data_IF_241107397161
#
_entry.id   IF_241107397161
#
_cell.length_a   1.000
_cell.length_b   1.000
_cell.length_c   1.000
_cell.angle_alpha   90.00
_cell.angle_beta   90.00
_cell.angle_gamma   90.00
#
_symmetry.space_group_name_H-M   'P 1'
#
loop_
_entity.id
_entity.type
_entity.pdbx_description
1 polymer ?
#
# COMPACT_ATOMS: atom_id res chain seq x y z
N UNK A 1 -71.45 -13.72 -32.08
CA UNK A 1 -70.32 -13.32 -30.78
C UNK A 1 -68.95 -14.57 -30.71
N UNK A 2 -68.30 -13.95 -30.94
CA UNK A 2 -66.90 -15.51 -30.82
C UNK A 2 -65.46 -14.18 -30.05
N UNK A 3 -65.13 -14.07 -28.91
CA UNK A 3 -63.98 -13.16 -28.47
C UNK A 3 -62.82 -14.04 -28.84
N UNK A 4 -62.25 -12.67 -28.93
CA UNK A 4 -60.27 -13.02 -29.94
C UNK A 4 -59.31 -13.07 -28.99
N UNK A 5 -58.55 -14.10 -29.55
CA UNK A 5 -57.18 -14.75 -29.19
C UNK A 5 -56.14 -13.84 -29.56
N UNK A 6 -55.94 -12.55 -28.85
CA UNK A 6 -54.79 -11.91 -28.74
C UNK A 6 -53.65 -12.84 -28.24
N UNK A 7 -52.34 -12.72 -29.24
CA UNK A 7 -51.22 -13.36 -28.87
C UNK A 7 -50.53 -12.31 -28.22
N UNK A 8 -50.60 -12.10 -26.34
CA UNK A 8 -48.86 -11.72 -26.24
C UNK A 8 -47.83 -11.84 -26.77
N UNK A 9 -47.40 -10.66 -27.70
CA UNK A 9 -45.69 -10.77 -28.46
C UNK A 9 -45.03 -10.35 -27.21
N UNK A 10 -44.27 -10.88 -27.14
CA UNK A 10 -43.06 -10.54 -25.75
C UNK A 10 -42.41 -9.48 -25.41
N UNK A 11 -42.73 -8.86 -23.94
CA UNK A 11 -41.65 -7.81 -24.01
C UNK A 11 -39.86 -8.30 -23.40
N UNK A 12 -39.71 -7.64 -24.34
CA UNK A 12 -38.12 -7.70 -24.66
C UNK A 12 -37.30 -7.43 -23.33
N UNK A 13 -36.93 -8.18 -22.37
CA UNK A 13 -35.67 -7.58 -21.05
C UNK A 13 -34.85 -6.72 -21.45
N UNK A 14 -34.85 -5.75 -21.34
CA UNK A 14 -33.96 -4.90 -21.11
C UNK A 14 -33.01 -4.97 -20.55
N UNK A 15 -31.54 -5.82 -20.86
CA UNK A 15 -30.60 -6.47 -19.73
C UNK A 15 -29.65 -4.88 -19.91
N UNK A 16 -29.83 -4.18 -18.82
CA UNK A 16 -29.11 -3.20 -18.78
C UNK A 16 -27.78 -3.61 -18.66
N UNK A 17 -27.22 -3.02 -19.49
CA UNK A 17 -25.53 -2.49 -19.91
C UNK A 17 -24.56 -1.87 -18.35
N UNK A 18 -25.18 -2.28 -17.40
CA UNK A 18 -24.74 -1.58 -16.25
C UNK A 18 -22.84 -2.32 -16.04
N UNK A 19 -22.23 -2.81 -16.59
CA UNK A 19 -21.07 -3.86 -16.64
C UNK A 19 -19.81 -3.15 -16.68
N UNK A 20 -19.95 -1.91 -17.40
CA UNK A 20 -18.80 -1.30 -17.99
C UNK A 20 -18.60 0.32 -16.96
N UNK A 21 -18.84 0.51 -15.56
CA UNK A 21 -18.59 1.04 -14.68
C UNK A 21 -18.47 0.96 -13.60
N UNK A 22 -16.76 0.60 -13.04
CA UNK A 22 -16.64 0.48 -11.39
C UNK A 22 -15.87 1.70 -10.57
N UNK A 23 -16.37 1.76 -9.53
CA UNK A 23 -16.47 2.82 -8.39
C UNK A 23 -16.14 2.55 -7.22
N UNK A 24 -15.29 2.93 -6.38
CA UNK A 24 -15.17 2.78 -5.01
C UNK A 24 -16.69 3.74 -4.67
N UNK A 25 -17.17 2.80 -3.26
CA UNK A 25 -18.49 3.18 -2.55
C UNK A 25 -18.35 3.10 -1.22
N UNK A 26 -16.99 2.48 -0.86
CA UNK A 26 -16.69 3.12 0.76
C UNK A 26 -14.91 3.08 1.03
N UNK A 27 -14.56 3.74 2.19
CA UNK A 27 -13.57 3.69 2.12
C UNK A 27 -13.18 4.78 3.51
N UNK A 28 -11.92 4.36 4.21
CA UNK A 28 -11.70 5.38 5.64
C UNK A 28 -11.43 6.47 5.58
N UNK A 29 -11.50 7.89 5.79
CA UNK A 29 -11.17 9.24 5.95
C UNK A 29 -9.84 9.36 5.78
N UNK A 30 -9.12 8.61 6.74
CA UNK A 30 -7.32 8.61 6.81
C UNK A 30 -7.25 7.22 6.91
N UNK A 31 -5.61 6.80 6.67
CA UNK A 31 -5.20 5.15 7.14
C UNK A 31 -3.78 6.06 8.04
N UNK A 32 -4.25 4.70 9.27
CA UNK A 32 -3.00 4.70 10.33
C UNK A 32 -2.55 3.21 9.95
N UNK A 33 -1.09 3.20 9.84
CA UNK A 33 0.04 2.18 9.69
C UNK A 33 -0.29 1.36 10.59
N UNK A 34 -0.45 -0.42 10.45
CA UNK A 34 -0.71 -0.92 11.38
C UNK A 34 -2.13 -1.24 11.66
N UNK A 35 -3.08 -0.19 11.34
CA UNK A 35 -4.74 -0.53 11.27
C UNK A 35 -5.37 -0.89 10.05
N UNK A 36 -6.27 -2.05 10.00
CA UNK A 36 -6.74 -2.56 8.54
C UNK A 36 -7.70 -1.50 8.34
N UNK A 37 -8.13 -1.82 7.36
CA UNK A 37 -8.76 -0.63 6.38
C UNK A 37 -9.49 -1.73 5.73
N UNK A 38 -11.22 -1.62 4.90
CA UNK A 38 -11.98 -1.91 4.08
C UNK A 38 -11.54 -1.31 2.83
N UNK A 39 -11.75 -1.65 1.98
CA UNK A 39 -12.52 -0.52 0.77
C UNK A 39 -13.47 -1.53 -0.06
N UNK A 40 -14.63 -0.77 -0.12
CA UNK A 40 -15.61 -1.30 -1.12
C UNK A 40 -15.77 -0.33 -2.54
N UNK A 41 -16.28 -1.27 -3.11
CA UNK A 41 -16.72 -0.47 -4.64
C UNK A 41 -18.18 -1.34 -5.55
N UNK A 42 -18.63 -0.64 -6.26
CA UNK A 42 -19.64 -0.95 -7.08
C UNK A 42 -19.32 -0.97 -8.36
N UNK A 43 -20.18 -1.79 -8.72
CA UNK A 43 -20.07 -1.80 -10.42
C UNK A 43 -19.46 -3.27 -10.67
N UNK A 44 -18.89 -2.72 -12.44
CA UNK A 44 -18.18 -3.75 -12.91
C UNK A 44 -18.55 -4.84 -13.45
N UNK A 45 -17.59 -5.86 -13.96
CA UNK A 45 -18.25 -7.37 -14.43
C UNK A 45 -17.22 -8.53 -13.38
N UNK A 46 -17.85 -9.30 -13.50
CA UNK A 46 -17.33 -10.55 -12.72
C UNK A 46 -15.89 -10.49 -12.63
N UNK A 47 -14.95 -10.01 -13.86
CA UNK A 47 -13.25 -10.58 -14.01
C UNK A 47 -12.80 -9.73 -12.48
N UNK A 48 -11.63 -9.66 -12.13
CA UNK A 48 -10.93 -9.69 -10.98
C UNK A 48 -10.87 -7.64 -11.62
N UNK A 49 -10.50 -6.78 -10.42
CA UNK A 49 -10.34 -5.17 -10.43
C UNK A 49 -8.56 -5.64 -9.96
N UNK A 50 -7.59 -4.52 -10.40
CA UNK A 50 -6.78 -4.26 -9.93
C UNK A 50 -6.70 -2.91 -8.90
N UNK A 51 -6.58 -3.27 -7.35
CA UNK A 51 -6.19 -2.34 -6.75
C UNK A 51 -5.25 -1.60 -6.77
N UNK A 52 -4.33 -0.14 -6.97
CA UNK A 52 -3.16 0.54 -6.37
C UNK A 52 -2.99 1.69 -5.49
N UNK A 53 -1.94 1.42 -4.70
CA UNK A 53 -1.72 3.06 -3.65
C UNK A 53 -1.24 3.85 -4.70
N UNK A 54 -1.69 4.92 -4.82
CA UNK A 54 -0.95 6.08 -5.34
C UNK A 54 -0.90 7.75 -4.63
N UNK A 55 -0.15 8.29 -4.61
CA UNK A 55 0.55 9.12 -4.21
C UNK A 55 0.65 10.60 -4.75
N UNK A 56 0.58 11.68 -4.41
CA UNK A 56 0.67 13.17 -5.37
C UNK A 56 -0.64 14.33 -4.88
N UNK A 57 -0.26 15.22 -6.08
CA UNK A 57 -1.20 15.78 -6.44
C UNK A 57 -2.56 15.02 -7.66
N UNK A 58 -3.66 15.15 -6.68
CA UNK A 58 -4.64 15.06 -7.63
C UNK A 58 -4.83 14.93 -9.13
N UNK A 59 -3.53 15.90 -9.76
CA UNK A 59 -3.77 16.06 -11.10
C UNK A 59 -2.46 14.99 -11.63
N UNK A 60 -1.83 14.71 -10.55
CA UNK A 60 -0.18 14.12 -10.40
C UNK A 60 -0.17 13.01 -9.87
N UNK A 61 -0.55 11.64 -9.74
CA UNK A 61 -1.19 10.82 -8.74
C UNK A 61 -0.19 9.83 -9.31
N UNK A 62 1.06 9.35 -8.71
CA UNK A 62 1.82 8.24 -9.17
C UNK A 62 1.90 7.38 -8.28
N UNK A 63 2.05 6.06 -9.48
CA UNK A 63 2.16 4.23 -8.04
C UNK A 63 3.13 4.06 -7.12
N UNK A 64 2.42 4.05 -6.14
CA UNK A 64 3.25 3.82 -4.71
C UNK A 64 3.34 2.03 -4.84
N UNK A 65 2.00 1.17 -4.78
CA UNK A 65 1.92 -0.05 -4.53
C UNK A 65 0.79 -0.48 -5.19
N UNK A 66 1.18 -2.36 -6.08
CA UNK A 66 -0.30 -2.75 -6.58
C UNK A 66 -0.75 -3.30 -5.41
N UNK A 67 -1.87 -3.39 -4.41
CA UNK A 67 -2.33 -3.79 -3.70
C UNK A 67 -2.62 -5.11 -3.98
N UNK A 68 -3.62 -5.46 -5.32
CA UNK A 68 -4.07 -6.74 -5.52
C UNK A 68 -4.41 -6.32 -6.86
N UNK A 69 -3.91 -7.52 -8.16
CA UNK A 69 -4.17 -7.33 -9.18
C UNK A 69 -5.39 -8.43 -9.65
N UNK A 70 -6.04 -9.21 -8.21
CA UNK A 70 -7.30 -10.23 -7.93
C UNK A 70 -8.63 -9.73 -7.61
N UNK A 71 -8.62 -8.65 -7.18
CA UNK A 71 -9.83 -8.59 -6.49
C UNK A 71 -11.36 -8.87 -6.95
N UNK A 72 -11.50 -8.93 -5.54
CA UNK A 72 -13.34 -9.85 -6.57
C UNK A 72 -14.17 -9.30 -4.98
N UNK A 73 -15.68 -9.94 -5.42
CA UNK A 73 -16.10 -9.74 -4.17
C UNK A 73 -16.52 -8.01 -3.91
N UNK A 74 -16.99 -7.24 -4.48
CA UNK A 74 -16.83 -5.81 -4.05
C UNK A 74 -16.01 -5.52 -2.54
N UNK A 75 -15.27 -5.87 -2.34
CA UNK A 75 -14.61 -5.66 -0.80
C UNK A 75 -13.03 -6.17 -1.26
N UNK A 76 -12.21 -5.24 -0.67
CA UNK A 76 -10.80 -5.66 -0.25
C UNK A 76 -9.92 -5.15 1.63
N UNK A 77 -9.57 -5.70 1.83
CA UNK A 77 -8.93 -5.48 2.90
C UNK A 77 -7.67 -5.41 3.21
N UNK A 78 -7.15 -4.34 3.68
CA UNK A 78 -5.56 -4.15 3.46
C UNK A 78 -5.08 -3.36 4.58
N UNK A 79 -3.97 -3.74 5.54
CA UNK A 79 -3.29 -3.08 6.43
C UNK A 79 -2.09 -2.44 6.26
N UNK A 80 -2.14 -1.04 5.88
CA UNK A 80 -1.30 -0.14 5.60
C UNK A 80 0.58 -1.10 6.29
N UNK A 81 1.32 -0.83 5.92
CA UNK A 81 2.46 -1.61 6.65
C UNK A 81 2.88 -0.11 7.06
N UNK A 82 4.49 -0.58 8.05
CA UNK A 82 4.82 0.30 9.04
C UNK A 82 5.99 1.78 8.42
N UNK A 83 6.46 0.85 7.50
CA UNK A 83 7.47 1.50 6.71
C UNK A 83 6.90 2.21 5.86
N UNK A 84 5.47 2.53 5.05
CA UNK A 84 4.83 3.51 3.97
C UNK A 84 5.25 4.55 5.07
N UNK A 85 5.38 5.62 4.02
CA UNK A 85 5.74 7.07 4.71
C UNK A 85 4.53 7.65 4.91
N UNK A 86 4.54 8.40 5.63
CA UNK A 86 3.63 9.27 6.42
C UNK A 86 3.24 10.49 5.28
N UNK A 87 1.95 10.80 5.03
CA UNK A 87 1.76 12.08 3.90
C UNK A 87 0.44 11.83 3.79
N UNK A 88 -0.22 13.12 3.16
CA UNK A 88 -1.85 13.98 3.50
C UNK A 88 -1.89 13.86 1.98
N UNK A 89 -1.20 13.07 1.01
CA UNK A 89 -1.65 12.83 -0.76
C UNK A 89 -2.15 11.41 -0.97
N UNK A 90 -2.51 10.64 -0.35
CA UNK A 90 -2.89 8.72 -1.18
C UNK A 90 -3.86 8.70 -1.62
N UNK A 91 -4.16 8.22 -2.07
CA UNK A 91 -5.24 7.56 -2.89
C UNK A 91 -5.25 6.24 -3.33
N UNK A 92 -6.57 5.62 -3.76
CA UNK A 92 -6.72 4.46 -3.88
C UNK A 92 -7.13 4.55 -5.14
N UNK A 93 -6.56 3.89 -6.28
CA UNK A 93 -7.12 3.19 -7.57
C UNK A 93 -7.50 2.16 -7.79
N UNK A 94 -9.05 1.91 -8.69
CA UNK A 94 -9.76 0.43 -8.72
C UNK A 94 -9.54 0.79 -10.49
N UNK A 95 -9.00 -0.58 -10.77
CA UNK A 95 -9.26 -0.53 -12.49
C UNK A 95 -10.06 -1.76 -12.82
N UNK A 96 -10.61 -1.62 -14.14
CA UNK A 96 -10.93 -3.23 -14.69
C UNK A 96 -11.52 -2.85 -16.02
N UNK A 97 -10.25 -3.34 -16.91
CA UNK A 97 -10.85 -3.37 -17.93
C UNK A 97 -10.31 -1.36 -18.34
N UNK A 98 -11.08 -1.01 -19.28
CA UNK A 98 -10.52 0.69 -19.61
C UNK A 98 -10.75 1.31 -18.42
N UNK A 99 -12.30 1.40 -17.15
CA UNK A 99 -12.71 1.61 -16.53
C UNK A 99 -11.78 1.83 -15.45
N UNK A 100 -11.46 3.39 -14.78
CA UNK A 100 -10.90 3.81 -13.74
C UNK A 100 -11.68 4.82 -12.76
N UNK A 101 -11.27 4.54 -11.42
CA UNK A 101 -12.04 5.40 -10.48
C UNK A 101 -10.75 5.65 -9.36
N UNK A 102 -11.19 6.72 -8.65
CA UNK A 102 -10.11 7.03 -7.75
C UNK A 102 -11.25 7.42 -6.49
N UNK A 103 -10.86 7.25 -5.30
CA UNK A 103 -10.72 7.92 -3.80
C UNK A 103 -10.41 9.56 -4.20
N UNK A 104 -11.07 9.96 -2.89
CA UNK A 104 -10.07 11.37 -2.16
C UNK A 104 -8.81 11.46 -2.05
N UNK A 105 -8.32 12.15 -1.96
CA UNK A 105 -7.01 12.21 -1.39
C UNK A 105 -7.06 11.77 0.83
N UNK A 106 -6.42 11.19 0.72
CA UNK A 106 -6.07 10.36 2.27
C UNK A 106 -4.64 10.92 2.81
N UNK A 107 -4.84 11.26 3.83
CA UNK A 107 -3.60 10.75 4.93
C UNK A 107 -3.36 9.81 5.16
N UNK A 108 -2.21 9.64 5.21
CA UNK A 108 -1.81 8.42 6.16
C UNK A 108 -1.14 8.66 7.60
N UNK A 109 -0.52 8.49 8.79
CA UNK A 109 -0.42 8.22 9.90
C UNK A 109 0.83 7.36 10.42
N UNK A 110 1.67 7.07 11.60
CA UNK A 110 1.89 5.94 12.30
C UNK A 110 2.98 5.22 11.04
N UNK A 111 3.26 5.40 10.12
CA UNK A 111 4.36 5.35 9.31
C UNK A 111 5.41 5.97 9.14
N UNK A 112 6.54 5.82 8.56
CA UNK A 112 7.51 6.30 8.20
C UNK A 112 7.99 7.95 8.16
N UNK A 113 9.13 8.47 8.77
CA UNK A 113 8.85 9.71 8.13
C UNK A 113 9.75 9.96 7.28
N UNK A 114 10.65 8.79 6.79
CA UNK A 114 11.54 8.78 5.75
C UNK A 114 11.39 8.55 4.48
N UNK A 115 11.34 9.59 3.08
CA UNK A 115 10.83 9.04 2.25
C UNK A 115 11.00 7.57 1.48
N UNK A 116 10.03 6.85 1.09
CA UNK A 116 10.44 4.95 0.75
C UNK A 116 11.26 5.69 -0.54
N UNK A 117 12.36 4.98 -0.67
CA UNK A 117 13.13 5.30 -1.36
C UNK A 117 13.02 3.93 -3.09
N UNK A 118 12.29 3.24 -2.37
CA UNK A 118 11.55 2.16 -3.56
C UNK A 118 10.79 2.84 -4.61
N UNK A 119 9.93 3.84 -4.55
CA UNK A 119 9.08 4.72 -5.15
C UNK A 119 9.74 5.33 -7.02
N UNK A 120 11.13 5.36 -6.95
CA UNK A 120 11.72 6.01 -7.57
C UNK A 120 12.59 5.36 -8.77
N UNK A 121 12.48 4.21 -8.64
CA UNK A 121 13.48 2.98 -9.66
C UNK A 121 12.77 2.42 -10.70
N UNK A 122 12.31 3.30 -11.53
CA UNK A 122 12.39 2.62 -13.38
C UNK A 122 13.04 3.42 -13.77
N UNK A 123 14.29 3.41 -13.77
CA UNK A 123 14.83 3.68 -15.22
C UNK A 123 15.97 3.04 -15.11
N UNK A 124 15.79 2.11 -16.31
CA UNK A 124 16.53 1.03 -17.19
C UNK A 124 18.07 0.69 -17.00
N UNK A 125 18.20 -0.57 -16.96
CA UNK A 125 19.19 -1.57 -17.63
C UNK A 125 20.36 -1.57 -17.14
N UNK A 126 20.69 -2.99 -16.46
CA UNK A 126 22.18 -3.28 -16.46
C UNK A 126 23.41 -2.72 -16.72
N UNK A 127 23.87 -3.00 -14.89
CA UNK A 127 25.89 -3.88 -15.00
C UNK A 127 25.87 -4.39 -13.82
N UNK A 128 26.35 -5.56 -13.69
CA UNK A 128 27.37 -6.04 -13.19
C UNK A 128 27.88 -5.95 -11.40
N UNK A 129 28.24 -6.94 -11.30
CA UNK A 129 28.79 -7.65 -10.14
C UNK A 129 30.19 -6.49 -10.28
N UNK A 130 30.75 -6.15 -8.98
CA UNK A 130 31.60 -6.42 -7.96
C UNK A 130 31.91 -6.31 -6.84
N UNK A 131 32.42 -7.50 -6.16
CA UNK A 131 31.88 -7.24 -4.38
C UNK A 131 33.76 -6.13 -4.06
N UNK A 132 33.45 -5.64 -2.82
CA UNK A 132 34.11 -4.94 -2.19
C UNK A 132 34.18 -4.58 -1.09
N UNK A 133 34.29 -5.28 -0.34
CA UNK A 133 34.68 -5.92 1.22
C UNK A 133 35.44 -5.03 2.24
N UNK A 134 36.12 -3.63 2.30
CA UNK A 134 36.91 -3.49 2.99
C UNK A 134 37.11 -3.47 4.35
N UNK A 135 37.74 -4.11 4.94
CA UNK A 135 37.92 -4.08 6.44
C UNK A 135 38.04 -3.11 7.13
N UNK A 136 37.37 -2.99 8.67
CA UNK A 136 38.23 -2.36 9.75
C UNK A 136 37.56 -2.88 10.96
N UNK A 137 38.81 -4.19 11.10
CA UNK A 137 38.31 -4.80 13.12
C UNK A 137 38.13 -3.60 13.96
N UNK A 138 37.25 -3.31 14.97
CA UNK A 138 37.64 -3.11 16.64
C UNK A 138 36.55 -3.75 17.18
N UNK A 139 36.84 -5.23 17.90
CA UNK A 139 36.60 -5.48 19.02
C UNK A 139 37.57 -5.80 20.35
N UNK A 140 37.51 -5.53 21.24
CA UNK A 140 38.21 -5.80 22.45
C UNK A 140 37.85 -5.01 23.58
N UNK A 141 36.70 -4.99 24.47
CA UNK A 141 36.13 -4.66 25.78
C UNK A 141 37.19 -5.52 26.99
N UNK A 142 37.82 -4.90 28.02
CA UNK A 142 38.11 -5.31 29.18
C UNK A 142 38.05 -4.65 30.66
N UNK A 143 37.07 -4.79 31.10
CA UNK A 143 36.27 -4.14 31.94
C UNK A 143 36.25 -5.34 33.08
N UNK A 144 36.76 -5.42 34.33
CA UNK A 144 36.74 -5.77 35.63
C UNK A 144 38.04 -5.68 36.18
N UNK A 145 38.52 -5.90 37.58
CA UNK A 145 37.61 -5.40 38.53
C UNK A 145 38.66 -4.98 39.83
N UNK A 146 37.90 -4.41 40.76
CA UNK A 146 38.93 -3.82 41.62
C UNK A 146 39.24 -4.94 42.48
N UNK A 147 40.51 -5.04 43.40
CA UNK A 147 41.00 -5.06 44.58
C UNK A 147 42.28 -4.19 45.40
N UNK A 148 41.92 -3.69 46.20
CA UNK A 148 42.53 -2.62 46.94
C UNK A 148 43.91 -3.82 47.68
N UNK A 149 45.11 -3.53 47.65
CA UNK A 149 46.14 -3.27 48.65
C UNK A 149 47.34 -2.27 49.13
N UNK A 150 47.46 -1.77 50.30
CA UNK A 150 48.13 -0.44 50.46
C UNK A 150 49.42 -1.39 51.01
N UNK A 151 50.61 -0.29 50.36
CA UNK A 151 51.64 -0.24 51.64
C UNK A 151 52.39 0.73 51.32
N UNK A 152 52.49 1.85 52.37
CA UNK A 152 53.35 3.06 52.08
C UNK A 152 54.65 2.82 52.47
N UNK A 153 55.68 3.25 52.33
CA UNK A 153 57.15 3.63 52.68
C UNK A 153 57.30 3.54 54.06
N UNK A 154 58.65 2.75 54.57
CA UNK A 154 59.22 2.88 55.73
C UNK A 154 59.86 4.40 56.02
N UNK A 155 59.62 5.09 56.80
CA UNK A 155 61.12 6.12 57.51
C UNK A 155 61.05 5.70 58.58
N UNK A 156 62.37 5.83 58.68
CA UNK A 156 63.42 5.75 60.28
C UNK A 156 63.83 7.30 60.84
N UNK A 157 63.57 7.48 61.44
CA UNK A 157 64.50 8.12 63.08
C UNK A 157 63.25 8.71 64.00
#
# INVERSE_FOLDING_TARGET
MAPVKYLLVGAGLLASVMADYIAFSEWPASLTAGQPVTLKWTGGSDAPATITLRKGASTDLQDVQVLSSDATKDEFNWTPPADLQNADDYAFQITQGDEINYTSLLPLSGGSDLPNANALDRTQSDAEKTSGSASATETAASMTDSAATAASATETT
#
